data_IF_059105808306
#
_entry.id   IF_059105808306
#
_cell.length_a   1.000
_cell.length_b   1.000
_cell.length_c   1.000
_cell.angle_alpha   90.00
_cell.angle_beta   90.00
_cell.angle_gamma   90.00
#
_symmetry.space_group_name_H-M   'P 1'
#
loop_
_entity.id
_entity.type
_entity.pdbx_description
1 polymer ?
#
# COMPACT_ATOMS: atom_id res chain seq x y z
N UNK A 1 47.95 -4.79 -52.00
CA UNK A 1 47.12 -3.13 -51.96
C UNK A 1 45.80 -3.77 -52.34
N UNK A 2 44.84 -4.01 -51.39
CA UNK A 2 43.41 -2.72 -51.15
C UNK A 2 42.45 -2.31 -52.48
N UNK A 3 41.58 -3.33 -52.13
CA UNK A 3 40.24 -2.51 -51.68
C UNK A 3 39.22 -4.03 -51.87
N UNK A 4 38.55 -3.74 -50.58
CA UNK A 4 37.26 -3.95 -49.92
C UNK A 4 36.11 -4.51 -51.03
N UNK A 5 35.50 -5.55 -50.38
CA UNK A 5 34.67 -6.46 -49.52
C UNK A 5 33.39 -5.07 -49.50
N UNK A 6 32.16 -5.81 -49.68
CA UNK A 6 30.86 -5.43 -49.50
C UNK A 6 29.82 -5.94 -49.75
N UNK A 7 29.47 -7.12 -49.40
CA UNK A 7 28.10 -7.83 -49.97
C UNK A 7 28.04 -8.96 -48.74
N UNK A 8 27.17 -8.79 -47.96
CA UNK A 8 26.80 -9.96 -46.88
C UNK A 8 26.79 -10.03 -45.41
N UNK A 9 26.05 -9.15 -44.83
CA UNK A 9 25.34 -9.87 -43.53
C UNK A 9 24.50 -9.00 -43.38
N UNK A 10 22.81 -9.24 -43.72
CA UNK A 10 21.62 -8.89 -43.49
C UNK A 10 21.74 -10.00 -42.96
N UNK A 11 21.66 -9.80 -41.41
CA UNK A 11 20.83 -10.93 -40.35
C UNK A 11 21.37 -10.71 -39.21
N UNK A 12 21.29 -8.93 -38.53
CA UNK A 12 21.77 -9.01 -36.82
C UNK A 12 19.72 -8.47 -37.03
N UNK A 13 19.09 -8.96 -37.27
CA UNK A 13 17.53 -9.02 -36.05
C UNK A 13 18.50 -8.93 -34.86
N UNK A 14 19.07 -7.84 -34.32
CA UNK A 14 18.92 -7.34 -32.70
C UNK A 14 17.63 -7.89 -32.56
N UNK A 15 16.96 -8.86 -32.24
CA UNK A 15 16.32 -9.18 -31.13
C UNK A 15 16.48 -8.56 -29.69
N UNK A 16 16.15 -6.81 -29.07
CA UNK A 16 16.59 -7.10 -28.37
C UNK A 16 15.81 -7.99 -27.38
N UNK A 17 16.69 -8.94 -27.03
CA UNK A 17 16.65 -9.72 -25.66
C UNK A 17 16.22 -8.92 -24.56
N UNK A 18 15.29 -8.19 -24.39
CA UNK A 18 14.58 -7.94 -23.06
C UNK A 18 14.41 -8.78 -22.80
N UNK A 19 15.53 -8.75 -21.74
CA UNK A 19 15.73 -9.65 -20.33
C UNK A 19 14.73 -8.53 -20.00
N UNK A 20 12.99 -9.58 -19.69
CA UNK A 20 12.70 -8.97 -18.77
C UNK A 20 13.00 -9.20 -17.97
N UNK A 21 14.22 -8.13 -17.23
CA UNK A 21 14.53 -7.66 -15.67
C UNK A 21 13.10 -8.48 -15.09
N UNK A 22 13.49 -9.31 -14.28
CA UNK A 22 12.68 -9.82 -13.48
C UNK A 22 11.91 -8.39 -12.38
N UNK A 23 11.02 -7.84 -12.94
CA UNK A 23 10.38 -6.45 -12.48
C UNK A 23 10.96 -6.86 -11.48
N UNK A 24 11.62 -6.22 -10.38
CA UNK A 24 12.45 -6.05 -9.10
C UNK A 24 10.46 -6.01 -8.48
N UNK A 25 10.37 -7.16 -7.29
CA UNK A 25 8.87 -6.98 -7.00
C UNK A 25 8.47 -5.66 -6.02
N UNK A 26 8.46 -4.55 -7.00
CA UNK A 26 9.02 -3.00 -6.17
C UNK A 26 7.32 -2.94 -5.17
N UNK A 27 7.18 -4.34 -4.19
CA UNK A 27 6.17 -4.17 -3.17
C UNK A 27 5.74 -3.12 -2.73
N UNK A 28 4.42 -2.34 -2.38
CA UNK A 28 4.09 -1.31 -1.44
C UNK A 28 5.07 -1.25 -0.27
N UNK A 29 6.12 -0.80 0.06
CA UNK A 29 7.36 -1.15 1.24
C UNK A 29 6.57 -1.00 2.46
N UNK A 30 6.94 -1.36 3.39
CA UNK A 30 6.36 -0.67 4.64
C UNK A 30 7.35 0.32 5.07
N UNK A 31 7.03 1.63 6.03
CA UNK A 31 7.64 2.75 6.33
C UNK A 31 7.71 2.34 7.63
N UNK A 32 9.08 3.45 8.04
CA UNK A 32 9.35 3.48 9.88
C UNK A 32 8.87 4.73 10.69
N UNK A 33 7.33 3.78 11.41
CA UNK A 33 6.66 4.54 11.96
C UNK A 33 7.03 5.53 13.38
N UNK A 34 8.54 5.58 13.05
CA UNK A 34 9.32 5.92 14.19
C UNK A 34 10.11 7.04 13.68
N UNK A 35 10.06 7.32 12.17
CA UNK A 35 10.79 8.66 11.52
C UNK A 35 9.51 9.86 11.51
N UNK A 36 9.76 10.64 11.79
CA UNK A 36 9.16 11.97 12.22
C UNK A 36 8.50 12.78 10.73
N UNK A 37 9.34 12.27 9.81
CA UNK A 37 8.84 12.81 8.58
C UNK A 37 8.36 11.95 7.85
N UNK A 38 7.74 10.51 8.18
CA UNK A 38 7.51 9.53 7.80
C UNK A 38 5.93 9.86 8.37
N UNK A 39 6.29 10.04 9.72
CA UNK A 39 5.12 10.32 10.45
C UNK A 39 3.91 11.44 10.22
N UNK A 40 4.77 12.51 9.93
CA UNK A 40 4.14 13.99 8.89
C UNK A 40 3.61 13.56 7.86
N UNK A 41 3.55 12.76 6.80
CA UNK A 41 3.44 12.55 5.91
C UNK A 41 2.13 11.65 5.70
N UNK A 42 2.57 10.69 6.71
CA UNK A 42 1.41 9.79 7.11
C UNK A 42 0.30 10.80 7.59
N UNK A 43 -0.01 10.93 8.04
CA UNK A 43 -0.85 12.26 9.01
C UNK A 43 -1.63 12.93 8.30
N UNK A 44 -0.90 13.10 7.32
CA UNK A 44 -1.01 14.52 6.36
C UNK A 44 -1.79 14.41 4.76
N UNK A 45 -1.63 13.02 4.75
CA UNK A 45 -2.43 12.60 3.41
C UNK A 45 -1.32 12.11 2.32
N UNK A 46 -0.09 13.07 2.46
CA UNK A 46 0.63 13.11 1.78
C UNK A 46 1.90 11.84 1.45
N UNK A 47 1.76 10.74 2.58
CA UNK A 47 2.92 9.44 2.35
C UNK A 47 2.59 9.22 0.55
N UNK A 48 3.92 8.74 0.11
CA UNK A 48 3.70 8.04 -1.01
C UNK A 48 4.78 6.74 -1.12
N UNK A 49 4.31 5.51 -1.22
CA UNK A 49 4.59 4.22 -1.40
C UNK A 49 5.33 3.88 -2.70
N UNK A 50 6.62 3.58 -2.92
CA UNK A 50 7.24 3.31 -3.61
C UNK A 50 6.64 4.37 -4.98
N UNK A 51 6.62 5.32 -4.61
CA UNK A 51 5.94 5.83 -6.13
C UNK A 51 4.59 5.89 -6.33
N UNK A 52 3.63 5.64 -5.75
CA UNK A 52 2.32 5.71 -5.41
C UNK A 52 1.59 6.16 -4.24
N UNK A 53 0.74 7.35 -4.43
CA UNK A 53 -0.23 8.04 -3.42
C UNK A 53 -1.49 7.25 -3.21
N UNK A 54 -2.25 7.52 -2.48
CA UNK A 54 -3.74 8.01 -2.60
C UNK A 54 -4.17 8.38 -3.45
N UNK A 55 -5.24 8.02 -4.16
CA UNK A 55 -6.07 8.33 -5.41
C UNK A 55 -5.24 7.78 -6.86
N UNK A 56 -4.35 7.63 -6.96
CA UNK A 56 -3.55 7.12 -7.97
C UNK A 56 -4.46 5.55 -8.40
N UNK A 57 -4.22 5.21 -9.79
CA UNK A 57 -5.27 4.12 -10.32
C UNK A 57 -4.29 2.84 -9.95
N UNK A 58 -5.45 1.74 -9.94
CA UNK A 58 -4.76 0.67 -10.37
C UNK A 58 -3.26 0.42 -11.36
N UNK A 59 -3.62 0.99 -12.30
CA UNK A 59 -2.51 0.93 -13.29
C UNK A 59 -1.51 1.14 -13.25
N UNK A 60 -1.25 2.55 -12.54
CA UNK A 60 0.01 3.24 -11.40
C UNK A 60 0.00 2.54 -10.90
N UNK A 61 -0.36 1.63 -9.55
CA UNK A 61 0.28 0.87 -8.56
C UNK A 61 0.89 -0.56 -9.44
N UNK A 62 -0.09 -1.08 -10.47
CA UNK A 62 0.82 -2.60 -10.94
C UNK A 62 2.38 -1.67 -12.19
N UNK A 63 2.48 -0.63 -12.41
CA UNK A 63 3.46 -0.17 -12.91
C UNK A 63 4.54 0.14 -11.63
N UNK A 64 4.34 0.59 -10.93
CA UNK A 64 5.14 0.83 -9.82
C UNK A 64 5.86 -0.29 -8.88
N UNK A 65 4.77 -1.15 -8.58
CA UNK A 65 4.71 -2.17 -7.25
C UNK A 65 5.06 -3.61 -8.13
N UNK A 66 4.56 -3.76 -9.25
CA UNK A 66 4.35 -5.12 -10.16
C UNK A 66 3.25 -5.65 -9.75
N UNK A 67 3.25 -7.20 -10.16
CA UNK A 67 2.14 -7.95 -9.73
C UNK A 67 1.91 -8.19 -8.29
N UNK A 68 0.60 -8.10 -8.03
CA UNK A 68 0.33 -8.58 -6.78
C UNK A 68 0.00 -10.08 -6.28
N UNK A 69 0.25 -11.14 -5.29
CA UNK A 69 0.19 -12.45 -4.98
C UNK A 69 -0.88 -12.15 -5.20
N UNK A 70 -2.16 -11.55 -5.05
CA UNK A 70 -3.63 -12.10 -4.92
C UNK A 70 -4.52 -10.54 -5.48
N UNK A 71 -5.97 -11.11 -5.88
CA UNK A 71 -6.56 -10.02 -6.28
C UNK A 71 -7.99 -10.48 -6.18
N UNK A 72 -8.75 -9.47 -5.67
CA UNK A 72 -10.45 -9.88 -5.05
C UNK A 72 -10.92 -8.89 -5.69
N UNK A 73 -12.31 -9.41 -6.17
CA UNK A 73 -13.44 -8.15 -6.51
C UNK A 73 -14.18 -8.65 -5.36
N UNK A 74 -15.21 -7.27 -5.18
CA UNK A 74 -16.02 -7.45 -4.01
C UNK A 74 -17.02 -7.88 -4.61
N UNK A 75 -18.10 -8.89 -4.19
CA UNK A 75 -19.32 -9.40 -4.50
C UNK A 75 -20.23 -8.53 -4.55
N UNK A 76 -20.71 -8.03 -3.21
CA UNK A 76 -21.02 -7.01 -3.06
C UNK A 76 -20.93 -5.24 -2.95
N UNK A 77 -19.69 -4.52 -3.76
CA UNK A 77 -19.47 -3.35 -3.57
C UNK A 77 -18.63 -3.80 -5.22
N UNK A 78 -19.53 -3.83 -6.51
CA UNK A 78 -19.26 -4.12 -7.55
C UNK A 78 -18.22 -2.86 -8.10
N UNK A 79 -17.79 -2.06 -7.38
CA UNK A 79 -16.83 -1.46 -8.00
C UNK A 79 -15.33 -1.33 -6.90
N UNK A 80 -15.27 -2.19 -6.10
CA UNK A 80 -14.29 -2.43 -5.54
C UNK A 80 -13.75 -3.66 -5.55
N UNK A 81 -11.98 -3.35 -5.51
CA UNK A 81 -10.88 -3.79 -6.07
C UNK A 81 -10.01 -3.68 -5.03
N UNK A 82 -9.27 -4.84 -4.35
CA UNK A 82 -8.52 -5.17 -3.50
C UNK A 82 -7.15 -6.15 -4.51
N UNK A 83 -5.85 -5.43 -4.66
CA UNK A 83 -4.90 -6.03 -4.48
C UNK A 83 -3.89 -6.67 -3.27
N UNK A 84 -3.36 -7.77 -2.57
CA UNK A 84 -2.40 -7.70 -2.01
C UNK A 84 -1.25 -7.88 -2.20
N UNK A 85 -0.71 -7.80 -1.89
CA UNK A 85 1.06 -8.03 -1.57
C UNK A 85 2.09 -8.48 -0.37
N UNK A 86 2.72 -9.82 -0.79
CA UNK A 86 3.62 -10.29 0.07
C UNK A 86 4.55 -9.29 0.67
N UNK A 87 4.61 -8.75 1.75
CA UNK A 87 5.68 -8.19 2.02
C UNK A 87 7.29 -8.74 2.32
N UNK A 88 8.46 -8.39 1.89
CA UNK A 88 9.75 -9.09 1.81
C UNK A 88 10.15 -9.12 3.02
N UNK A 89 9.38 -9.95 3.84
CA UNK A 89 9.76 -10.83 5.21
C UNK A 89 9.24 -12.50 5.19
N UNK A 90 9.90 -12.83 5.77
CA UNK A 90 9.85 -14.42 6.13
C UNK A 90 8.41 -14.91 6.69
N UNK A 91 7.38 -14.27 7.25
CA UNK A 91 6.53 -14.25 7.62
C UNK A 91 5.47 -14.12 7.08
N UNK A 92 4.47 -15.38 6.70
CA UNK A 92 3.34 -15.41 5.81
C UNK A 92 2.52 -14.94 6.02
N UNK A 93 2.08 -13.88 6.84
CA UNK A 93 1.17 -12.93 7.14
C UNK A 93 1.25 -11.67 6.87
N UNK A 94 3.17 -11.15 6.92
CA UNK A 94 2.62 -9.82 6.18
C UNK A 94 2.38 -9.08 4.84
N UNK A 95 0.62 -9.14 5.17
CA UNK A 95 0.51 -8.26 4.15
C UNK A 95 0.55 -6.91 3.88
N UNK A 96 0.44 -6.35 2.09
CA UNK A 96 -0.23 -5.31 2.73
C UNK A 96 -1.41 -5.34 1.17
N UNK A 97 -2.03 -5.36 2.04
CA UNK A 97 -3.60 -5.04 1.31
C UNK A 97 -3.63 -3.83 1.12
N UNK A 98 -4.09 -3.53 -0.19
CA UNK A 98 -4.70 -2.39 -1.27
C UNK A 98 -5.80 -1.88 -1.61
N UNK A 99 -6.51 -1.14 -1.30
CA UNK A 99 -8.16 -1.01 -1.83
C UNK A 99 -8.08 0.04 -2.91
N UNK A 100 -8.60 -0.09 -3.73
CA UNK A 100 -8.98 0.66 -4.88
C UNK A 100 -10.66 0.75 -5.04
N UNK A 101 -11.06 1.64 -5.26
CA UNK A 101 -12.82 2.42 -5.80
C UNK A 101 -12.56 2.86 -6.67
N UNK A 102 -13.91 2.69 -7.62
CA UNK A 102 -14.22 3.04 -9.16
C UNK A 102 -15.43 3.85 -9.36
N UNK A 103 -15.94 4.00 -10.35
CA UNK A 103 -17.38 4.72 -10.56
C UNK A 103 -17.94 3.90 -11.70
N UNK A 104 -19.58 3.79 -12.35
CA UNK A 104 -20.12 2.78 -12.96
C UNK A 104 -19.22 3.32 -14.01
N UNK A 105 -19.10 2.35 -14.85
CA UNK A 105 -18.26 2.51 -16.49
C UNK A 105 -16.62 2.37 -16.37
N UNK A 106 -16.37 2.81 -15.21
CA UNK A 106 -15.10 2.49 -14.90
C UNK A 106 -14.10 1.18 -15.58
N UNK A 107 -13.03 0.88 -16.45
CA UNK A 107 -12.23 -0.06 -15.78
C UNK A 107 -11.77 -0.47 -14.40
N UNK A 108 -11.33 -1.63 -13.84
CA UNK A 108 -10.15 -1.91 -12.74
C UNK A 108 -9.13 -1.03 -13.12
N UNK A 109 -8.41 -1.06 -14.35
CA UNK A 109 -7.07 -0.18 -14.02
C UNK A 109 -7.32 0.92 -13.95
N UNK A 110 -8.75 1.87 -13.85
CA UNK A 110 -8.69 3.18 -13.72
C UNK A 110 -9.27 3.39 -11.88
N UNK A 111 -9.40 2.14 -11.52
CA UNK A 111 -10.25 2.63 -10.05
C UNK A 111 -8.82 2.85 -9.03
N UNK A 112 -9.34 3.73 -8.44
CA UNK A 112 -8.16 4.73 -7.42
C UNK A 112 -7.92 4.02 -6.22
N UNK A 113 -6.85 4.29 -5.65
CA UNK A 113 -6.53 3.68 -4.15
C UNK A 113 -7.25 4.64 -3.19
N UNK A 114 -8.19 4.12 -2.32
CA UNK A 114 -8.74 4.50 -1.20
C UNK A 114 -7.32 4.37 -0.06
N UNK A 115 -7.22 2.93 0.14
CA UNK A 115 -6.35 2.97 1.88
C UNK A 115 -5.69 1.89 1.24
N UNK A 116 -4.30 1.66 1.95
CA UNK A 116 -3.51 0.69 2.25
C UNK A 116 -3.60 0.41 3.62
N UNK A 117 -3.99 -0.94 4.20
CA UNK A 117 -3.62 -1.91 5.18
C UNK A 117 -2.41 -2.73 4.97
N UNK A 118 -1.69 -2.76 6.34
CA UNK A 118 -0.62 -3.45 6.72
C UNK A 118 -1.03 -4.20 7.67
N UNK A 119 -1.06 -5.20 7.72
CA UNK A 119 -1.09 -6.10 8.75
C UNK A 119 0.15 -6.85 9.19
N UNK A 120 0.52 -6.52 10.65
CA UNK A 120 2.11 -6.85 10.68
C UNK A 120 2.14 -6.89 12.38
N UNK A 121 2.84 -8.03 12.67
CA UNK A 121 3.16 -7.91 14.22
C UNK A 121 4.59 -8.04 13.68
N UNK A 122 5.51 -7.91 13.08
CA UNK A 122 6.37 -8.26 12.82
C UNK A 122 7.54 -7.16 12.67
N UNK A 123 6.42 -5.64 12.86
CA UNK A 123 7.08 -4.27 13.32
C UNK A 123 6.78 -4.44 14.81
N UNK A 124 8.30 -3.95 15.13
CA UNK A 124 8.69 -3.90 16.34
C UNK A 124 8.13 -2.20 17.05
N UNK A 125 7.35 -2.55 17.07
CA UNK A 125 6.21 -1.01 17.31
C UNK A 125 5.15 -1.16 18.85
N UNK A 126 5.22 -0.88 19.47
CA UNK A 126 4.57 -1.02 21.16
C UNK A 126 4.03 0.47 21.58
N UNK A 127 2.76 0.39 22.14
CA UNK A 127 2.13 1.32 22.36
C UNK A 127 2.69 2.45 23.07
N UNK A 128 4.38 2.11 23.58
CA UNK A 128 5.09 2.79 24.35
C UNK A 128 5.50 3.80 23.30
N UNK A 129 6.03 3.23 21.81
CA UNK A 129 6.33 4.46 20.87
C UNK A 129 5.33 4.75 20.17
N UNK A 130 4.37 4.32 20.17
CA UNK A 130 3.19 5.44 19.32
C UNK A 130 3.06 6.57 20.60
N UNK A 131 3.08 6.79 21.81
CA UNK A 131 2.48 7.58 22.57
C UNK A 131 3.99 8.75 22.43
N UNK A 132 5.21 8.25 21.94
CA UNK A 132 6.53 8.72 22.14
C UNK A 132 6.62 9.54 20.87
N UNK A 133 6.19 9.23 19.91
CA UNK A 133 6.58 9.37 17.90
C UNK A 133 4.79 10.26 17.61
N UNK A 134 4.24 9.19 17.72
CA UNK A 134 2.90 9.74 17.12
C UNK A 134 1.86 10.39 18.27
N UNK A 135 2.35 10.53 19.43
CA UNK A 135 1.80 11.88 20.18
C UNK A 135 0.69 10.93 21.76
N UNK A 136 0.61 11.64 22.44
CA UNK A 136 -0.72 11.43 23.19
C UNK A 136 -2.11 11.27 22.90
N UNK A 137 -2.60 12.30 21.93
CA UNK A 137 -3.30 12.66 21.79
C UNK A 137 -3.96 12.19 20.15
N UNK A 138 -4.47 11.13 20.37
CA UNK A 138 -5.35 10.69 18.75
C UNK A 138 -5.91 11.81 18.33
N UNK A 139 -6.37 11.69 16.98
CA UNK A 139 -7.69 12.75 16.64
C UNK A 139 -9.38 12.23 16.74
N UNK A 140 -9.48 10.85 16.76
CA UNK A 140 -9.96 9.77 17.43
C UNK A 140 -9.76 8.32 17.63
N UNK A 141 -10.32 8.08 18.23
CA UNK A 141 -10.13 6.50 19.41
C UNK A 141 -11.48 5.54 19.24
N UNK A 142 -11.66 4.25 18.68
CA UNK A 142 -12.96 3.53 18.67
C UNK A 142 -12.04 1.71 19.31
N UNK A 143 -13.29 1.16 19.43
CA UNK A 143 -12.75 -0.23 19.23
C UNK A 143 -14.06 -0.78 18.47
N UNK A 144 -13.44 -1.98 17.89
CA UNK A 144 -13.77 -2.50 16.88
C UNK A 144 -13.17 -4.31 17.09
N UNK A 145 -14.16 -5.08 16.94
CA UNK A 145 -13.42 -6.68 16.75
C UNK A 145 -12.35 -6.72 17.71
N UNK A 146 -12.06 -6.77 19.04
CA UNK A 146 -10.97 -6.66 19.99
C UNK A 146 -10.05 -5.87 19.54
N UNK A 147 -9.81 -4.96 18.72
CA UNK A 147 -8.98 -4.14 18.49
C UNK A 147 -9.02 -2.38 19.17
N UNK A 148 -8.16 -1.64 19.74
CA UNK A 148 -8.01 -0.24 19.97
C UNK A 148 -7.52 0.14 18.51
N UNK A 149 -8.39 1.53 17.88
CA UNK A 149 -8.05 1.93 16.86
C UNK A 149 -7.48 3.47 17.11
N UNK A 150 -6.38 3.94 16.98
CA UNK A 150 -6.02 5.29 17.30
C UNK A 150 -6.13 6.07 16.03
N UNK A 151 -6.88 7.04 15.50
CA UNK A 151 -6.61 7.84 14.30
C UNK A 151 -5.93 9.15 14.85
N UNK A 152 -4.83 9.29 13.90
CA UNK A 152 -3.96 10.35 13.62
C UNK A 152 -3.90 10.80 12.02
N UNK A 153 -4.74 11.65 11.81
CA UNK A 153 -4.80 12.37 10.21
C UNK A 153 -5.40 11.03 9.67
N UNK A 154 -4.78 11.09 8.48
CA UNK A 154 -5.13 9.69 7.73
C UNK A 154 -4.14 8.41 7.44
N UNK A 155 -4.20 7.93 8.87
CA UNK A 155 -3.33 7.28 9.53
C UNK A 155 -4.16 6.26 10.74
N UNK A 156 -4.47 5.39 10.74
CA UNK A 156 -4.78 4.15 11.83
C UNK A 156 -3.78 3.48 12.43
N UNK A 157 -3.51 3.34 13.79
CA UNK A 157 -2.64 2.79 14.34
C UNK A 157 -3.86 1.65 15.17
N UNK A 158 -3.66 0.13 14.71
CA UNK A 158 -4.37 -0.62 15.55
C UNK A 158 -3.84 -1.60 16.69
N UNK A 159 -4.00 -1.58 17.60
CA UNK A 159 -3.70 -2.49 17.98
C UNK A 159 -4.68 -3.41 18.86
N UNK A 160 -4.14 -4.89 19.56
CA UNK A 160 -4.79 -6.16 20.13
C UNK A 160 -5.56 -5.32 21.45
N UNK A 161 -6.74 -5.51 21.86
CA UNK A 161 -7.02 -5.19 23.05
C UNK A 161 -6.94 -5.45 24.34
N UNK A 162 -6.67 -7.52 24.14
CA UNK A 162 -6.35 -7.79 25.27
C UNK A 162 -4.74 -7.85 25.60
N UNK A 163 -4.08 -7.38 24.82
CA UNK A 163 -2.85 -7.64 25.39
C UNK A 163 -1.50 -6.30 24.77
N UNK A 164 -2.53 -5.55 23.81
CA UNK A 164 -1.48 -4.25 23.82
C UNK A 164 -0.94 -4.39 22.43
N UNK A 165 -0.50 -5.48 22.02
CA UNK A 165 0.17 -6.26 20.73
C UNK A 165 -0.13 -4.89 19.61
N UNK A 166 0.81 -4.76 18.67
CA UNK A 166 0.84 -3.76 17.22
C UNK A 166 0.28 -5.17 16.41
N UNK A 167 -0.92 -4.80 16.10
CA UNK A 167 -1.10 -5.60 14.93
C UNK A 167 -1.64 -4.71 13.26
N UNK A 168 -0.88 -3.78 13.25
CA UNK A 168 -0.94 -3.04 11.94
C UNK A 168 -1.60 -1.67 12.04
N UNK A 169 -1.07 -1.12 10.73
CA UNK A 169 -1.61 0.00 10.74
C UNK A 169 -2.23 0.31 8.50
N UNK A 170 -3.52 1.30 8.72
CA UNK A 170 -3.97 1.51 8.09
C UNK A 170 -4.07 3.09 7.13
N UNK A 171 -3.58 3.36 6.03
CA UNK A 171 -3.43 4.62 5.43
C UNK A 171 -4.30 4.68 4.69
N UNK A 172 -5.69 5.47 5.07
CA UNK A 172 -6.62 6.11 3.74
C UNK A 172 -6.75 7.53 3.57
N UNK A 173 -7.64 7.94 2.10
CA UNK A 173 -8.60 8.93 2.07
C UNK A 173 -8.98 9.28 2.88
N UNK A 174 -9.20 10.88 2.65
CA UNK A 174 -9.84 11.58 4.02
C UNK A 174 -11.75 11.44 3.79
N UNK A 175 -12.05 10.80 3.11
CA UNK A 175 -13.44 10.38 3.03
C UNK A 175 -13.53 8.69 3.62
N UNK A 176 -13.03 8.04 3.83
CA UNK A 176 -12.57 7.04 4.62
C UNK A 176 -12.43 6.87 5.77
N UNK A 177 -11.59 8.27 6.22
CA UNK A 177 -11.47 8.66 7.62
C UNK A 177 -12.76 9.04 7.97
N UNK A 178 -13.56 10.18 7.65
CA UNK A 178 -14.10 10.93 7.87
C UNK A 178 -15.82 9.56 7.95
N UNK A 179 -15.62 8.65 7.31
CA UNK A 179 -16.64 7.43 7.40
C UNK A 179 -16.75 6.45 8.66
N UNK A 180 -15.20 6.14 8.67
CA UNK A 180 -15.06 5.26 9.70
C UNK A 180 -15.37 6.35 11.05
N UNK A 181 -14.86 7.59 10.91
CA UNK A 181 -15.34 8.49 12.09
C UNK A 181 -16.94 8.23 12.43
N UNK A 182 -17.35 8.32 11.56
CA UNK A 182 -19.20 8.53 11.41
C UNK A 182 -19.72 7.66 11.78
N UNK A 183 -19.02 6.28 11.55
CA UNK A 183 -19.89 4.86 12.16
C UNK A 183 -19.59 4.59 13.67
N UNK A 184 -18.47 4.97 13.62
CA UNK A 184 -18.18 4.51 15.60
C UNK A 184 -18.21 6.05 15.99
N UNK A 185 -19.22 7.55 15.44
CA UNK A 185 -19.68 8.41 16.39
C UNK A 185 -21.03 8.13 16.61
N UNK A 186 -21.59 7.86 17.95
CA UNK A 186 -22.82 7.55 18.33
C UNK A 186 -23.78 8.79 17.91
#
# INVERSE_FOLDING_TARGET
>A
MKQLVSLLLVLLIAVPWTHHAEAARNIPGQVNLKDKKVITALKSGKMTFRGVKLGDTVKTAQVKWGKPASSYRSVNQYYDYELDYELESDDYYDLAETYFTGQRRQTYPQFKLRYINYNNESIRFSYKDMLKYWGKKADFVYTSADTENYIYGQTILTYDSADGAFYGYQYADQATIKEIKRLYTK
#
